data_IF_051171702203
#
_entry.id   IF_051171702203
#
_cell.length_a   1.000
_cell.length_b   1.000
_cell.length_c   1.000
_cell.angle_alpha   90.00
_cell.angle_beta   90.00
_cell.angle_gamma   90.00
#
_symmetry.space_group_name_H-M   'P 1'
#
loop_
_entity.id
_entity.type
_entity.pdbx_description
1 polymer ?
#
# COMPACT_ATOMS: atom_id res chain seq x y z
N UNK A 1 13.91 7.63 12.09
CA UNK A 1 15.01 6.18 12.46
C UNK A 1 14.88 6.28 13.22
N UNK A 2 14.57 4.67 13.57
CA UNK A 2 14.68 3.69 14.83
C UNK A 2 16.73 3.40 14.78
N UNK A 3 17.22 3.93 15.98
CA UNK A 3 18.98 3.84 15.94
C UNK A 3 19.03 2.39 16.83
N UNK A 4 18.53 1.77 16.48
CA UNK A 4 18.84 0.14 16.70
C UNK A 4 19.78 -0.63 15.79
N UNK A 5 21.15 -0.52 16.24
CA UNK A 5 22.09 -0.93 15.41
C UNK A 5 22.58 -2.12 15.82
N UNK A 6 22.40 -2.96 16.45
CA UNK A 6 22.59 -4.41 17.34
C UNK A 6 21.60 -5.10 16.05
N UNK A 7 22.93 -6.06 15.62
CA UNK A 7 22.76 -6.76 14.53
C UNK A 7 22.02 -8.43 15.08
N UNK A 8 21.95 -8.37 16.37
CA UNK A 8 21.30 -9.71 16.85
C UNK A 8 19.60 -9.34 17.12
N UNK A 9 20.32 -8.42 17.85
CA UNK A 9 18.27 -7.91 18.18
C UNK A 9 17.35 -7.63 16.32
N UNK A 10 17.98 -6.73 15.69
CA UNK A 10 17.57 -6.69 14.27
C UNK A 10 17.12 -7.83 13.83
N UNK A 11 18.20 -9.51 13.44
CA UNK A 11 17.66 -10.65 13.36
C UNK A 11 16.60 -11.01 13.90
N UNK A 12 16.82 -11.02 15.56
CA UNK A 12 15.75 -11.39 15.91
C UNK A 12 14.44 -11.19 15.85
N UNK A 13 14.16 -9.97 16.01
CA UNK A 13 13.30 -9.09 14.97
C UNK A 13 12.63 -9.66 14.43
N UNK A 14 13.67 -9.44 12.86
CA UNK A 14 13.13 -10.27 11.66
C UNK A 14 12.49 -11.52 11.68
N UNK A 15 13.17 -12.37 12.14
CA UNK A 15 12.69 -13.93 12.23
C UNK A 15 11.23 -14.08 13.82
N UNK A 16 11.29 -13.08 14.75
CA UNK A 16 9.79 -13.54 14.98
C UNK A 16 8.87 -12.69 13.93
N UNK A 17 9.17 -11.47 13.25
CA UNK A 17 8.23 -11.12 12.34
C UNK A 17 7.68 -11.85 11.30
N UNK A 18 8.87 -12.68 11.28
CA UNK A 18 8.08 -13.75 10.07
C UNK A 18 7.43 -14.77 10.72
N UNK A 19 7.65 -15.71 11.80
CA UNK A 19 7.02 -16.62 12.71
C UNK A 19 5.60 -16.08 13.36
N UNK A 20 5.53 -14.83 13.40
CA UNK A 20 4.18 -14.49 14.05
C UNK A 20 3.09 -13.83 12.52
N UNK A 21 3.75 -13.88 11.26
CA UNK A 21 3.09 -13.26 10.26
C UNK A 21 1.89 -13.90 9.93
N UNK A 22 1.79 -14.79 9.77
CA UNK A 22 0.54 -16.06 9.77
C UNK A 22 -0.62 -15.61 10.69
N UNK A 23 0.06 -15.50 11.85
CA UNK A 23 -1.44 -15.24 13.08
C UNK A 23 -1.58 -13.38 13.17
N UNK A 24 -1.21 -12.71 12.52
CA UNK A 24 -1.58 -11.33 12.78
C UNK A 24 -2.49 -10.64 12.42
N UNK A 25 -3.57 -10.08 12.86
CA UNK A 25 -4.28 -9.51 12.32
C UNK A 25 -3.78 -7.94 11.52
N UNK A 26 -4.95 -7.31 10.38
CA UNK A 26 -4.00 -6.19 9.50
C UNK A 26 -3.12 -5.08 10.16
N UNK A 27 -3.74 -5.23 11.69
CA UNK A 27 -3.29 -3.93 12.34
C UNK A 27 -1.78 -3.91 12.47
N UNK A 28 -1.69 -5.41 13.58
CA UNK A 28 -0.29 -5.87 13.87
C UNK A 28 0.66 -5.91 12.59
N UNK A 29 0.08 -6.58 11.23
CA UNK A 29 1.02 -6.38 10.19
C UNK A 29 1.68 -5.24 10.02
N UNK A 30 0.57 -4.44 9.60
CA UNK A 30 1.34 -3.25 9.31
C UNK A 30 2.02 -2.11 10.01
N UNK A 31 1.91 -2.93 11.57
CA UNK A 31 2.91 -1.91 12.49
C UNK A 31 4.26 -2.77 12.52
N UNK A 32 4.45 -4.28 12.26
CA UNK A 32 5.36 -5.15 12.33
C UNK A 32 5.89 -4.76 10.97
N UNK A 33 5.54 -4.37 9.93
CA UNK A 33 6.08 -3.91 8.29
C UNK A 33 6.26 -2.34 8.62
N UNK A 34 5.67 -1.32 9.24
CA UNK A 34 6.23 -0.34 9.88
C UNK A 34 7.78 -0.19 10.02
N UNK A 35 7.17 -1.19 11.30
CA UNK A 35 9.16 -1.61 12.17
C UNK A 35 10.52 -1.61 11.45
N UNK A 36 9.98 -2.94 10.31
CA UNK A 36 10.96 -3.27 9.63
C UNK A 36 11.29 -1.90 8.96
N UNK A 37 10.76 -1.55 8.35
CA UNK A 37 10.87 -0.06 7.48
C UNK A 37 11.81 1.16 7.91
N UNK A 38 12.27 0.62 9.35
CA UNK A 38 12.94 1.71 10.18
C UNK A 38 13.88 1.28 10.56
N UNK A 39 14.24 -0.13 10.46
CA UNK A 39 15.73 -0.67 10.41
C UNK A 39 16.23 -1.13 9.04
N UNK A 40 15.63 -0.92 8.01
CA UNK A 40 16.28 -1.22 7.19
C UNK A 40 16.83 0.25 5.85
N UNK A 41 17.87 -0.39 5.03
CA UNK A 41 18.09 0.74 4.40
C UNK A 41 17.74 0.35 3.12
N UNK A 42 17.01 1.46 1.90
CA UNK A 42 16.68 0.52 0.64
C UNK A 42 17.47 0.17 0.14
N UNK A 43 18.62 0.28 0.30
CA UNK A 43 19.46 -0.65 -0.33
C UNK A 43 19.66 -1.91 -0.18
N UNK A 44 18.75 -1.90 0.48
CA UNK A 44 18.98 -3.90 1.12
C UNK A 44 18.36 -4.87 0.07
N UNK A 45 17.33 -4.54 0.22
CA UNK A 45 16.29 -4.96 -0.72
C UNK A 45 16.40 -5.14 -2.30
N UNK A 46 16.62 -3.74 -2.84
CA UNK A 46 17.21 -3.45 -3.93
C UNK A 46 18.36 -3.69 -4.96
N UNK A 47 18.99 -4.87 -4.13
CA UNK A 47 20.57 -5.34 -4.43
C UNK A 47 20.26 -6.84 -5.10
N UNK A 48 19.19 -7.40 -4.67
CA UNK A 48 19.47 -9.00 -4.88
C UNK A 48 18.37 -9.43 -6.53
N UNK A 49 17.68 -8.23 -6.94
CA UNK A 49 17.09 -8.76 -8.00
C UNK A 49 18.56 -8.78 -9.24
N UNK A 50 19.56 -8.59 -9.10
CA UNK A 50 20.84 -8.28 -10.69
C UNK A 50 21.63 -9.69 -10.17
N UNK A 51 21.62 -10.84 -9.21
CA UNK A 51 22.36 -11.67 -9.20
C UNK A 51 21.85 -12.86 -9.87
N UNK A 52 22.00 -13.59 -11.05
CA UNK A 52 21.71 -15.10 -11.26
C UNK A 52 23.29 -15.53 -11.37
N UNK A 53 23.64 -16.51 -10.60
CA UNK A 53 24.85 -17.72 -10.61
C UNK A 53 24.47 -18.72 -9.06
N UNK A 54 23.76 -19.96 -9.03
CA UNK A 54 23.89 -21.05 -8.43
C UNK A 54 24.39 -21.30 -7.10
N UNK A 55 24.80 -20.51 -6.53
CA UNK A 55 24.77 -20.97 -4.62
C UNK A 55 22.90 -20.85 -4.15
N UNK A 56 23.11 -21.69 -3.77
CA UNK A 56 22.08 -22.35 -2.54
C UNK A 56 21.13 -20.95 -1.57
N UNK A 57 19.93 -20.59 -2.26
CA UNK A 57 19.39 -19.39 -2.30
C UNK A 57 18.69 -19.14 -0.36
N UNK A 58 20.06 -18.69 0.30
CA UNK A 58 19.52 -18.13 1.98
C UNK A 58 19.40 -17.28 1.34
N UNK A 59 17.64 -17.08 1.13
CA UNK A 59 17.15 -15.93 1.30
C UNK A 59 16.90 -14.58 2.15
N UNK A 60 17.19 -13.59 2.06
CA UNK A 60 17.32 -12.67 2.65
C UNK A 60 16.36 -12.81 3.62
N UNK A 61 16.45 -12.71 5.33
CA UNK A 61 15.55 -13.23 6.35
C UNK A 61 14.53 -11.97 6.63
N UNK A 62 14.80 -11.11 6.05
CA UNK A 62 14.23 -9.51 5.93
C UNK A 62 12.87 -9.82 4.42
N UNK A 63 13.28 -10.31 3.47
CA UNK A 63 12.63 -10.97 2.34
C UNK A 63 11.66 -11.17 2.84
N UNK A 64 12.04 -12.78 3.01
CA UNK A 64 11.18 -13.60 3.69
C UNK A 64 9.98 -13.23 4.83
N UNK A 65 10.10 -12.20 5.81
CA UNK A 65 9.31 -11.77 6.68
C UNK A 65 8.65 -10.94 5.83
N UNK A 66 8.96 -9.54 4.92
CA UNK A 66 8.32 -8.66 4.53
C UNK A 66 7.37 -9.80 3.57
N UNK A 67 7.48 -10.69 2.66
CA UNK A 67 6.68 -11.09 1.96
C UNK A 67 5.85 -11.72 2.60
N UNK A 68 6.56 -12.50 4.18
CA UNK A 68 4.73 -13.55 4.47
C UNK A 68 3.96 -12.01 5.07
N UNK A 69 3.80 -10.80 5.40
CA UNK A 69 3.77 -9.60 6.18
C UNK A 69 2.66 -9.15 5.02
N UNK A 70 3.35 -9.06 3.70
CA UNK A 70 2.61 -8.69 2.51
C UNK A 70 1.95 -10.09 2.14
N UNK A 71 1.56 -10.85 2.32
CA UNK A 71 0.90 -12.18 1.79
C UNK A 71 -0.11 -11.94 2.69
N UNK A 72 0.38 -11.62 4.19
CA UNK A 72 -1.03 -11.84 5.10
C UNK A 72 -1.50 -11.02 4.82
N UNK A 73 -1.29 -9.57 4.56
CA UNK A 73 -2.47 -8.48 4.62
C UNK A 73 -2.81 -8.34 3.02
N UNK A 74 -2.71 -9.42 2.16
CA UNK A 74 -3.39 -9.66 0.82
C UNK A 74 -4.38 -10.57 1.28
N UNK A 75 -4.41 -11.66 2.00
CA UNK A 75 -5.57 -12.62 2.59
C UNK A 75 -6.99 -11.84 2.66
N UNK A 76 -7.72 -12.31 1.90
CA UNK A 76 -9.18 -11.68 2.20
C UNK A 76 -10.11 -11.54 3.39
N UNK A 77 -9.35 -12.77 4.39
CA UNK A 77 -10.04 -12.86 6.08
C UNK A 77 -9.78 -11.62 6.14
N UNK A 78 -8.68 -11.10 6.38
CA UNK A 78 -7.65 -10.12 6.96
C UNK A 78 -7.99 -8.75 6.25
N UNK A 79 -7.94 -8.40 4.88
CA UNK A 79 -8.26 -7.77 4.48
C UNK A 79 -9.38 -6.81 4.26
N UNK A 80 -10.25 -7.88 4.31
CA UNK A 80 -11.82 -7.06 4.45
C UNK A 80 -11.81 -5.62 5.78
N UNK A 81 -11.18 -6.26 6.88
CA UNK A 81 -11.18 -6.02 8.16
C UNK A 81 -10.34 -4.84 8.22
N UNK A 82 -9.04 -4.95 7.37
CA UNK A 82 -7.97 -3.72 7.41
C UNK A 82 -8.65 -2.57 7.07
N UNK A 83 -8.40 -1.15 7.57
CA UNK A 83 -8.61 -0.21 7.58
C UNK A 83 -7.57 0.65 6.57
N UNK A 84 -8.73 1.78 6.02
CA UNK A 84 -7.41 2.65 5.17
C UNK A 84 -6.28 3.43 5.53
N UNK A 85 -6.38 3.72 7.42
CA UNK A 85 -4.84 3.86 7.84
C UNK A 85 -3.79 2.65 7.93
N UNK A 86 -4.39 1.52 8.22
CA UNK A 86 -3.76 0.32 8.00
C UNK A 86 -2.78 0.22 6.60
N UNK A 87 -3.82 -0.05 5.64
CA UNK A 87 -3.44 0.02 3.70
C UNK A 87 -2.17 1.01 4.01
N UNK A 88 -2.55 2.47 3.85
CA UNK A 88 -1.65 3.31 3.90
C UNK A 88 -0.39 3.29 4.63
N UNK A 89 -0.18 3.32 5.69
CA UNK A 89 0.99 2.55 6.56
C UNK A 89 1.44 1.66 5.89
N UNK A 90 1.08 0.54 5.49
CA UNK A 90 1.57 -0.82 5.14
C UNK A 90 2.43 -0.19 3.59
N UNK A 91 1.73 0.24 2.84
CA UNK A 91 2.25 0.78 1.45
C UNK A 91 3.04 1.59 1.45
N UNK A 92 3.25 2.61 2.50
CA UNK A 92 4.45 3.55 2.96
C UNK A 92 5.73 2.56 3.22
N UNK A 93 5.27 1.60 4.11
CA UNK A 93 6.54 0.83 4.86
C UNK A 93 6.96 0.29 3.18
N UNK A 94 6.35 -0.33 2.72
CA UNK A 94 6.77 -1.10 1.58
C UNK A 94 7.43 -0.35 0.32
N UNK A 95 7.16 0.81 0.13
CA UNK A 95 7.73 1.90 -0.47
C UNK A 95 8.77 2.31 0.30
N UNK A 96 8.81 2.35 1.03
CA UNK A 96 10.34 3.16 1.39
C UNK A 96 11.42 2.17 1.62
N UNK A 97 10.96 0.57 1.94
CA UNK A 97 11.89 -0.78 1.58
C UNK A 97 12.28 -1.08 0.00
N UNK A 98 11.37 0.18 -1.18
CA UNK A 98 11.87 -0.54 -2.54
C UNK A 98 11.14 -1.87 -2.63
N UNK A 99 10.19 -2.06 -2.06
CA UNK A 99 9.39 -3.32 -2.19
C UNK A 99 8.15 -3.15 -3.31
N UNK A 100 8.59 -3.72 -4.36
CA UNK A 100 7.46 -3.41 -5.67
C UNK A 100 6.80 -4.92 -5.77
N UNK A 101 6.05 -5.47 -5.04
CA UNK A 101 4.98 -6.31 -5.30
C UNK A 101 3.20 -5.60 -5.12
N UNK A 102 3.13 -5.84 -6.69
CA UNK A 102 1.87 -5.45 -7.56
C UNK A 102 0.78 -6.08 -6.84
N UNK A 103 0.48 -6.95 -6.59
CA UNK A 103 -0.87 -7.73 -5.79
C UNK A 103 -0.75 -6.98 -4.42
N UNK A 104 -0.04 -7.16 -3.65
CA UNK A 104 0.01 -6.16 -2.61
C UNK A 104 -0.60 -4.40 -2.57
N UNK A 105 0.46 -3.84 -3.85
CA UNK A 105 -0.36 -2.53 -3.98
C UNK A 105 -1.59 -2.44 -4.48
N UNK A 106 -2.01 -3.14 -5.77
CA UNK A 106 -3.41 -3.55 -5.79
C UNK A 106 -4.44 -3.49 -4.63
N UNK A 107 -4.46 -4.81 -3.58
CA UNK A 107 -4.90 -5.07 -2.49
C UNK A 107 -5.19 -3.78 -1.84
N UNK A 108 -4.16 -3.52 -0.94
CA UNK A 108 -4.52 -2.22 -0.11
C UNK A 108 -4.51 -0.91 -0.93
N UNK A 109 -4.56 -0.62 -1.94
CA UNK A 109 -5.18 0.32 -2.89
C UNK A 109 -6.78 0.18 -2.72
N UNK A 110 -7.22 -0.72 -3.17
CA UNK A 110 -8.47 -1.50 -3.06
C UNK A 110 -8.94 -0.76 -1.04
N UNK A 111 -8.33 -1.39 -0.45
CA UNK A 111 -9.28 -1.15 0.47
C UNK A 111 -9.00 0.69 1.01
N UNK A 112 -8.31 1.37 0.58
CA UNK A 112 -8.48 3.09 0.58
C UNK A 112 -9.68 3.34 -0.27
N UNK A 113 -9.92 2.84 -1.70
CA UNK A 113 -10.40 3.07 -2.64
C UNK A 113 -12.30 2.90 -1.70
N UNK A 114 -12.27 1.56 -1.47
CA UNK A 114 -13.64 0.83 -1.41
C UNK A 114 -14.27 1.44 0.24
N UNK A 115 -13.63 2.16 0.87
CA UNK A 115 -13.51 2.79 2.15
C UNK A 115 -13.42 4.35 2.31
N UNK A 116 -14.34 5.15 1.19
CA UNK A 116 -13.48 6.31 1.41
C UNK A 116 -13.72 7.23 2.57
N UNK A 117 -14.64 7.03 3.63
CA UNK A 117 -15.29 7.73 4.82
C UNK A 117 -14.44 7.66 5.79
N UNK A 118 -13.23 6.39 5.54
CA UNK A 118 -12.08 5.97 6.14
C UNK A 118 -10.77 6.31 5.68
N UNK A 119 -10.76 6.40 5.05
CA UNK A 119 -9.78 7.13 3.82
C UNK A 119 -9.13 8.65 4.21
N UNK A 120 -8.16 8.65 5.45
CA UNK A 120 -7.70 10.28 5.69
C UNK A 120 -6.81 11.18 4.24
N UNK A 121 -6.44 12.04 4.54
CA UNK A 121 -5.39 12.80 3.66
C UNK A 121 -4.21 12.11 3.72
N UNK A 122 -3.91 11.74 4.87
CA UNK A 122 -2.45 10.73 5.18
C UNK A 122 -2.32 9.38 4.65
N UNK A 123 -3.68 8.78 4.48
CA UNK A 123 -3.45 7.44 4.45
C UNK A 123 -3.23 7.61 3.03
N UNK A 124 -4.30 8.33 1.57
CA UNK A 124 -4.26 8.57 0.66
C UNK A 124 -2.75 8.93 -0.12
N UNK A 125 -1.97 10.09 0.60
CA UNK A 125 -0.88 10.63 0.28
C UNK A 125 0.79 9.63 0.47
N UNK A 126 0.27 9.10 1.77
CA UNK A 126 1.27 7.79 1.70
C UNK A 126 0.96 6.89 0.79
N UNK A 127 0.02 6.61 0.42
CA UNK A 127 -0.22 5.39 -1.13
C UNK A 127 0.44 5.78 -2.00
N UNK A 128 -0.11 7.07 -2.37
CA UNK A 128 0.04 8.11 -3.69
C UNK A 128 1.99 7.80 -3.56
N UNK A 129 2.71 8.40 -2.60
CA UNK A 129 4.04 8.19 -2.31
C UNK A 129 4.65 6.73 -2.74
N UNK A 130 3.78 5.60 -2.07
CA UNK A 130 4.28 4.85 -2.21
C UNK A 130 4.19 4.24 -3.36
N UNK A 131 3.66 4.10 -4.17
CA UNK A 131 3.31 3.66 -5.13
C UNK A 131 4.57 4.61 -6.49
N UNK A 132 4.65 5.53 -6.69
CA UNK A 132 5.80 6.69 -7.38
C UNK A 132 7.05 5.79 -6.84
N UNK A 133 7.47 5.72 -5.08
CA UNK A 133 8.80 5.28 -5.11
C UNK A 133 9.07 4.05 -5.56
N UNK A 134 8.02 3.41 -5.94
CA UNK A 134 8.25 1.69 -6.55
C UNK A 134 7.93 1.67 -7.77
N UNK A 135 7.28 2.72 -8.33
CA UNK A 135 7.45 2.78 -9.64
C UNK A 135 6.46 1.47 -10.46
N UNK A 136 5.26 2.37 -9.49
CA UNK A 136 3.78 1.26 -9.70
C UNK A 136 3.04 2.64 -10.01
N UNK A 137 1.94 2.59 -10.74
CA UNK A 137 0.85 3.53 -11.21
C UNK A 137 -0.12 3.16 -10.30
N UNK A 138 -0.60 3.91 -9.49
CA UNK A 138 -1.68 4.13 -8.71
C UNK A 138 -3.12 4.46 -9.59
N UNK A 139 -4.30 3.58 -8.84
CA UNK A 139 -5.17 3.70 -9.27
C UNK A 139 -6.05 5.37 -8.99
N UNK A 140 -6.61 5.48 -10.68
CA UNK A 140 -7.25 6.63 -10.90
C UNK A 140 -7.96 7.15 -9.91
N UNK A 141 -9.05 6.02 -9.10
CA UNK A 141 -9.76 6.32 -8.58
C UNK A 141 -9.37 6.73 -7.31
N UNK A 142 -8.39 6.66 -6.82
CA UNK A 142 -7.42 7.19 -5.39
C UNK A 142 -7.41 8.28 -5.79
N UNK A 143 -6.68 8.80 -6.63
CA UNK A 143 -7.39 10.75 -7.20
C UNK A 143 -8.18 11.23 -6.89
N UNK A 144 -9.15 10.31 -7.88
CA UNK A 144 -10.16 10.97 -7.41
C UNK A 144 -10.65 11.07 -6.32
N UNK A 145 -10.70 10.23 -5.48
CA UNK A 145 -11.02 10.11 -3.90
C UNK A 145 -10.64 11.36 -3.17
N UNK A 146 -9.56 11.77 -3.50
CA UNK A 146 -8.67 12.86 -2.82
C UNK A 146 -9.25 14.18 -2.89
N UNK A 147 -9.57 14.64 -4.91
CA UNK A 147 -10.02 15.26 -5.35
C UNK A 147 -11.13 15.88 -5.06
N UNK A 148 -12.02 14.80 -4.94
CA UNK A 148 -13.56 14.97 -4.47
C UNK A 148 -13.78 15.41 -3.03
N UNK A 149 -13.07 14.75 -2.27
CA UNK A 149 -13.30 14.60 -0.82
C UNK A 149 -12.13 16.35 0.05
N UNK A 150 -10.82 16.62 -0.77
CA UNK A 150 -10.30 17.98 -0.43
C UNK A 150 -10.50 19.22 -1.21
N UNK A 151 -10.63 18.86 -2.82
CA UNK A 151 -11.09 19.83 -3.53
C UNK A 151 -12.20 20.43 -3.98
N UNK A 152 -13.07 19.10 -3.82
CA UNK A 152 -14.52 19.65 -4.03
C UNK A 152 -14.97 19.36 -5.66
N UNK A 153 -13.60 18.68 -6.34
CA UNK A 153 -13.88 18.40 -7.82
C UNK A 153 -14.69 17.21 -8.02
N UNK A 154 -15.93 17.42 -8.42
CA UNK A 154 -16.49 16.10 -8.76
C UNK A 154 -17.01 16.11 -10.10
N UNK A 155 -15.80 15.19 -10.65
CA UNK A 155 -15.96 14.43 -11.62
C UNK A 155 -15.11 14.98 -12.72
N UNK A 156 -13.54 13.65 -12.51
CA UNK A 156 -12.55 13.82 -14.22
C UNK A 156 -13.70 12.90 -14.59
N UNK A 157 -14.85 13.04 -15.02
CA UNK A 157 -15.74 11.84 -16.35
C UNK A 157 -14.66 12.08 -17.87
N UNK A 158 -14.66 11.17 -18.17
CA UNK A 158 -13.51 11.35 -19.56
C UNK A 158 -14.91 11.59 -20.31
N UNK A 159 -14.93 12.82 -21.38
CA UNK A 159 -15.49 13.88 -22.40
C UNK A 159 -15.97 12.58 -23.45
N UNK A 160 -16.78 13.42 -23.78
CA UNK A 160 -17.88 12.65 -25.24
C UNK A 160 -19.27 12.00 -24.63
N UNK A 161 -20.12 12.23 -24.89
CA UNK A 161 -20.61 12.99 -25.98
C UNK A 161 -22.02 13.89 -25.79
N UNK A 162 -22.31 14.89 -26.43
CA UNK A 162 -23.19 16.53 -26.65
C UNK A 162 -24.75 15.63 -26.41
N UNK A 163 -25.57 16.16 -25.51
CA UNK A 163 -26.83 16.94 -26.61
C UNK A 163 -27.33 17.96 -25.66
N UNK A 164 -27.78 19.20 -25.78
CA UNK A 164 -28.24 20.47 -25.51
C UNK A 164 -29.60 19.93 -26.59
N UNK A 165 -30.44 20.35 -25.44
CA UNK A 165 -31.54 20.43 -26.41
C UNK A 165 -33.39 19.35 -26.28
N UNK A 166 -33.65 19.92 -24.89
CA UNK A 166 -34.96 19.53 -24.44
C UNK A 166 -35.97 20.48 -23.63
N UNK A 167 -36.48 21.61 -24.48
CA UNK A 167 -37.39 22.56 -23.50
C UNK A 167 -38.93 21.56 -23.23
N UNK A 168 -39.23 21.45 -22.18
CA UNK A 168 -40.16 20.74 -21.89
C UNK A 168 -41.84 21.65 -22.55
N UNK A 169 -42.73 22.09 -23.46
CA UNK A 169 -43.67 22.37 -23.72
C UNK A 169 -44.75 22.12 -23.32
N UNK A 170 -45.58 22.78 -21.98
CA UNK A 170 -46.67 22.91 -21.82
C UNK A 170 -46.97 23.35 -20.50
N UNK A 171 -47.07 24.65 -19.98
CA UNK A 171 -47.42 25.19 -19.02
C UNK A 171 -47.82 26.94 -19.07
N UNK A 172 -48.89 27.19 -19.81
CA UNK A 172 -49.46 28.54 -19.20
C UNK A 172 -50.64 28.31 -21.14
N UNK A 173 -51.86 27.74 -20.30
CA UNK A 173 -53.34 28.48 -20.55
C UNK A 173 -54.63 27.93 -19.21
#
# INVERSE_FOLDING_TARGET
>A
RLRVRDSRIVSQFISVAEDVAPRCNSHEASNILWGLSRLVDSSHVRQQRGGSDGAQDDEDPIILAVSALATRLTDPAILSRCSAQEAGGAMLALGKMGVRDTEAFSALSGVIVGKPEGASARSIANALWAHEAVNIVPPRAMLNCWANRYLGIVGLHHGRTGKVGGVDPKQTR
#
